data_IF_442661041975
#
_entry.id   IF_442661041975
#
_cell.length_a   1.000
_cell.length_b   1.000
_cell.length_c   1.000
_cell.angle_alpha   90.00
_cell.angle_beta   90.00
_cell.angle_gamma   90.00
#
_symmetry.space_group_name_H-M   'P 1'
#
loop_
_entity.id
_entity.type
_entity.pdbx_description
1 polymer ?
#
# COMPACT_ATOMS: atom_id res chain seq x y z
N UNK A 1 -13.11 1.37 30.46
CA UNK A 1 -12.42 0.60 29.20
C UNK A 1 -12.54 -0.98 29.62
N UNK A 2 -13.16 -1.47 28.34
CA UNK A 2 -12.88 -3.01 28.24
C UNK A 2 -11.41 -3.29 28.05
N UNK A 3 -10.47 -4.77 28.41
CA UNK A 3 -9.34 -4.80 28.11
C UNK A 3 -9.84 -5.29 26.33
N UNK A 4 -8.41 -4.91 26.01
CA UNK A 4 -8.52 -5.37 24.62
C UNK A 4 -7.89 -6.55 24.15
N UNK A 5 -8.96 -7.19 23.09
CA UNK A 5 -8.99 -8.16 22.57
C UNK A 5 -7.51 -9.12 22.34
N UNK A 6 -6.85 -9.88 22.35
CA UNK A 6 -5.41 -10.09 22.15
C UNK A 6 -5.81 -11.33 20.65
N UNK A 7 -5.37 -11.26 19.77
CA UNK A 7 -5.38 -12.02 18.52
C UNK A 7 -4.07 -13.13 18.69
N UNK A 8 -4.23 -13.68 17.43
CA UNK A 8 -2.84 -14.79 17.34
C UNK A 8 -1.57 -13.77 16.48
N UNK A 9 -0.37 -13.40 17.03
CA UNK A 9 0.55 -12.39 16.65
C UNK A 9 0.83 -11.82 17.76
N UNK A 10 0.17 -12.10 18.48
CA UNK A 10 -0.16 -10.47 20.09
C UNK A 10 -0.40 -9.05 19.22
N UNK A 11 -1.79 -9.81 18.35
CA UNK A 11 -2.21 -8.24 17.78
C UNK A 11 -3.03 -7.66 18.95
N UNK A 12 -3.29 -6.99 19.39
CA UNK A 12 -4.27 -6.02 20.49
C UNK A 12 -5.38 -4.98 20.03
N UNK A 13 -7.06 -5.81 19.72
CA UNK A 13 -7.76 -4.87 19.25
C UNK A 13 -8.68 -4.21 20.53
N UNK A 14 -8.61 -3.05 20.18
CA UNK A 14 -9.76 -2.54 21.37
C UNK A 14 -10.88 -2.33 20.67
N UNK A 15 -12.05 -2.08 21.65
CA UNK A 15 -13.56 -1.90 21.61
C UNK A 15 -14.32 -0.80 22.22
N UNK A 16 -14.54 0.02 21.27
CA UNK A 16 -15.43 1.13 21.92
C UNK A 16 -14.26 2.72 21.58
N UNK A 17 -14.10 3.11 22.74
CA UNK A 17 -13.11 4.55 22.82
C UNK A 17 -11.67 4.26 22.85
N UNK A 18 -10.95 5.08 21.74
CA UNK A 18 -10.22 5.08 20.92
C UNK A 18 -8.62 4.51 21.70
N UNK A 19 -8.05 3.38 21.75
CA UNK A 19 -6.55 3.23 22.85
C UNK A 19 -5.50 3.37 22.06
N UNK A 20 -4.74 4.38 22.63
CA UNK A 20 -3.25 4.40 21.88
C UNK A 20 -2.11 2.80 21.89
N UNK A 21 -2.43 2.33 23.04
CA UNK A 21 -1.93 1.17 22.77
C UNK A 21 -1.98 -0.24 22.44
N UNK A 22 -3.24 -0.32 21.59
CA UNK A 22 -3.79 -0.98 20.64
C UNK A 22 -3.31 -1.19 19.43
N UNK A 23 -3.45 -2.31 18.99
CA UNK A 23 -2.73 -1.76 17.36
C UNK A 23 -3.92 -1.18 16.71
N UNK A 24 -5.21 -1.56 16.93
CA UNK A 24 -5.78 -0.26 16.32
C UNK A 24 -7.53 -0.71 17.20
N UNK A 25 -8.21 0.62 17.36
CA UNK A 25 -9.60 0.02 18.31
C UNK A 25 -10.71 0.08 17.20
N UNK A 26 -11.91 -1.56 17.33
CA UNK A 26 -13.08 -1.27 16.60
C UNK A 26 -14.20 -0.49 17.29
N UNK A 27 -15.18 -0.17 16.32
CA UNK A 27 -16.20 0.57 17.54
C UNK A 27 -17.43 0.30 16.01
N UNK A 28 -18.82 0.67 16.63
CA UNK A 28 -20.06 0.77 15.54
C UNK A 28 -20.63 2.04 15.57
N UNK A 29 -20.03 3.16 16.46
CA UNK A 29 -19.44 4.36 16.14
C UNK A 29 -19.38 5.73 15.42
N UNK A 30 -19.84 6.66 14.39
CA UNK A 30 -19.15 7.06 13.87
C UNK A 30 -17.97 7.85 14.22
N UNK A 31 -16.94 7.74 13.87
CA UNK A 31 -15.68 8.41 14.66
C UNK A 31 -14.58 9.07 13.36
N UNK A 32 -14.33 10.64 13.93
CA UNK A 32 -12.89 11.03 13.09
C UNK A 32 -11.71 10.41 13.59
N UNK A 33 -11.47 9.38 14.80
CA UNK A 33 -10.61 9.60 15.43
C UNK A 33 -9.74 8.47 14.58
N UNK A 34 -8.40 8.86 14.05
CA UNK A 34 -8.16 7.63 13.55
C UNK A 34 -7.23 5.93 14.43
N UNK A 35 -7.28 6.44 15.20
CA UNK A 35 -7.10 5.34 16.31
C UNK A 35 -8.23 4.18 16.39
N UNK A 36 -9.17 4.46 15.91
CA UNK A 36 -10.37 3.89 15.56
C UNK A 36 -10.69 3.93 14.38
N UNK A 37 -11.56 2.83 14.14
CA UNK A 37 -12.51 2.06 13.06
C UNK A 37 -13.38 1.86 12.70
N UNK A 38 -14.48 2.51 12.41
CA UNK A 38 -15.89 2.32 12.39
C UNK A 38 -16.10 1.10 11.23
N UNK A 39 -17.06 -0.09 12.16
CA UNK A 39 -17.90 -1.21 11.52
C UNK A 39 -18.65 -1.97 11.38
N UNK A 40 -19.77 -2.36 10.76
CA UNK A 40 -21.10 -2.33 10.85
C UNK A 40 -21.14 -3.21 12.01
N UNK A 41 -20.53 -3.75 12.48
CA UNK A 41 -20.21 -5.18 13.41
C UNK A 41 -19.19 -5.66 13.95
N UNK A 42 -18.76 -5.16 15.53
CA UNK A 42 -17.51 -5.23 15.86
C UNK A 42 -17.60 -6.80 16.51
N UNK A 43 -18.67 -7.56 16.78
CA UNK A 43 -18.12 -9.25 16.72
C UNK A 43 -17.64 -9.77 15.78
N UNK A 44 -18.87 -9.78 14.43
CA UNK A 44 -18.10 -10.03 13.14
C UNK A 44 -16.75 -9.52 12.78
N UNK A 45 -16.23 -8.42 12.67
CA UNK A 45 -14.96 -8.11 12.45
C UNK A 45 -13.87 -8.72 13.29
N UNK A 46 -14.18 -8.60 14.86
CA UNK A 46 -12.83 -9.48 15.49
C UNK A 46 -13.13 -10.52 15.07
N UNK A 47 -14.44 -11.48 15.09
CA UNK A 47 -14.14 -12.73 13.94
C UNK A 47 -13.04 -12.86 12.59
N UNK A 48 -13.32 -12.51 12.20
CA UNK A 48 -13.09 -11.86 10.89
C UNK A 48 -11.38 -11.62 10.96
N UNK A 49 -10.71 -10.98 11.84
CA UNK A 49 -9.46 -10.83 12.27
C UNK A 49 -8.82 -11.89 13.13
N UNK A 50 -9.86 -12.52 13.79
CA UNK A 50 -8.89 -13.75 14.69
C UNK A 50 -8.46 -14.87 13.55
N UNK A 51 -9.79 -15.16 12.72
CA UNK A 51 -9.39 -15.88 11.82
C UNK A 51 -8.09 -16.10 10.80
N UNK A 52 -8.00 -14.31 10.64
CA UNK A 52 -6.95 -13.94 9.68
C UNK A 52 -5.52 -14.31 10.13
N UNK A 53 -5.49 -13.57 11.24
CA UNK A 53 -4.49 -13.51 12.42
C UNK A 53 -4.11 -15.33 13.28
N UNK A 54 -5.00 -15.85 13.12
CA UNK A 54 -4.89 -17.25 12.79
C UNK A 54 -4.09 -17.72 12.09
N UNK A 55 -4.49 -17.77 10.79
CA UNK A 55 -3.58 -18.11 9.44
C UNK A 55 -2.14 -17.34 9.55
N UNK A 56 -1.97 -16.25 9.58
CA UNK A 56 -1.30 -15.27 9.49
C UNK A 56 -0.46 -14.58 10.68
N UNK A 57 -0.16 -15.59 11.67
CA UNK A 57 0.32 -15.46 12.71
C UNK A 57 1.87 -14.13 12.97
N UNK A 58 2.50 -14.29 11.91
CA UNK A 58 4.08 -14.06 11.92
C UNK A 58 4.32 -12.67 11.01
N UNK A 59 3.28 -12.93 9.72
CA UNK A 59 3.25 -11.23 8.85
C UNK A 59 2.38 -10.88 9.76
N UNK A 60 1.59 -11.10 10.49
CA UNK A 60 1.01 -9.91 11.50
C UNK A 60 1.60 -9.73 12.50
N UNK A 61 2.23 -10.04 13.50
CA UNK A 61 3.08 -9.73 14.47
C UNK A 61 3.81 -8.54 13.52
N UNK A 62 4.79 -8.80 12.59
CA UNK A 62 5.86 -7.87 11.77
C UNK A 62 5.27 -6.84 11.48
N UNK A 63 3.80 -7.38 10.83
CA UNK A 63 3.20 -5.72 10.28
C UNK A 63 2.93 -4.87 11.71
N UNK A 64 2.62 -5.31 12.26
CA UNK A 64 2.61 -4.23 13.67
C UNK A 64 3.98 -4.17 14.13
N UNK A 65 5.06 -4.91 14.33
CA UNK A 65 5.82 -4.43 15.00
C UNK A 65 6.88 -2.96 14.14
N UNK A 66 6.40 -3.32 12.56
CA UNK A 66 6.95 -2.27 11.84
C UNK A 66 6.27 -0.68 11.38
N UNK A 67 5.08 -1.13 11.89
CA UNK A 67 3.90 0.32 11.90
C UNK A 67 4.00 1.22 13.61
N UNK A 68 4.13 -0.03 14.10
CA UNK A 68 4.65 1.02 15.63
C UNK A 68 6.45 1.24 15.68
N UNK A 69 7.39 0.55 15.27
CA UNK A 69 8.81 0.89 14.90
C UNK A 69 8.57 2.34 13.97
N UNK A 70 8.07 2.72 13.14
CA UNK A 70 8.02 3.57 11.75
C UNK A 70 7.67 5.08 12.83
N UNK A 71 8.50 6.12 12.65
CA UNK A 71 8.30 7.43 13.11
C UNK A 71 7.74 7.61 11.92
N UNK A 72 6.64 8.55 12.04
CA UNK A 72 6.09 9.36 10.91
C UNK A 72 6.62 10.62 10.56
N UNK A 73 7.32 11.09 11.20
CA UNK A 73 8.01 12.47 10.64
C UNK A 73 9.46 12.56 10.44
N UNK A 74 9.66 10.87 10.34
CA UNK A 74 10.65 10.21 10.32
C UNK A 74 11.52 10.76 8.92
N UNK A 75 12.86 10.00 8.28
CA UNK A 75 13.12 9.80 6.60
C UNK A 75 12.51 8.73 6.22
N UNK A 76 11.79 9.02 4.97
CA UNK A 76 11.43 8.00 4.22
C UNK A 76 11.97 6.70 3.90
N UNK A 77 13.63 7.35 4.26
CA UNK A 77 14.65 6.14 3.66
C UNK A 77 14.21 5.05 4.58
N UNK A 78 14.26 5.54 5.83
CA UNK A 78 14.68 4.91 6.88
C UNK A 78 13.40 3.39 7.23
N UNK A 79 12.58 4.38 6.87
CA UNK A 79 10.68 3.12 6.69
C UNK A 79 10.86 2.59 5.69
N UNK A 80 11.18 2.72 4.55
CA UNK A 80 11.46 1.79 3.64
C UNK A 80 12.45 0.92 3.66
N UNK A 81 13.52 1.13 4.42
CA UNK A 81 14.45 0.13 4.76
C UNK A 81 14.53 -0.98 5.78
N UNK A 82 13.74 -0.62 7.00
CA UNK A 82 12.86 -1.42 7.77
C UNK A 82 11.94 -2.20 7.64
N UNK A 83 11.11 -1.62 6.37
CA UNK A 83 9.65 -2.19 5.57
C UNK A 83 10.25 -3.47 4.86
N UNK A 84 11.61 -3.15 3.88
CA UNK A 84 11.69 -4.15 3.07
C UNK A 84 13.21 -5.33 3.77
N UNK A 85 13.17 -5.02 5.14
CA UNK A 85 13.92 -5.89 6.19
C UNK A 85 12.90 -6.69 6.38
N UNK A 86 11.91 -6.06 6.90
CA UNK A 86 10.88 -7.47 7.64
C UNK A 86 10.15 -7.56 6.15
N UNK A 87 9.51 -7.20 5.20
CA UNK A 87 9.52 -8.14 4.18
C UNK A 87 10.11 -9.31 3.35
N UNK A 88 11.27 -8.82 3.53
CA UNK A 88 12.50 -10.02 2.58
C UNK A 88 12.74 -11.15 4.18
N UNK A 89 12.64 -10.93 5.67
CA UNK A 89 12.54 -12.02 6.31
C UNK A 89 11.23 -12.78 6.34
N UNK A 90 10.11 -12.06 6.24
CA UNK A 90 8.46 -12.94 5.96
C UNK A 90 8.62 -13.72 4.24
N UNK A 91 9.54 -13.12 3.46
CA UNK A 91 9.46 -14.08 2.36
C UNK A 91 10.14 -15.21 2.40
N UNK A 92 11.21 -15.28 3.41
CA UNK A 92 11.75 -16.60 3.96
C UNK A 92 11.10 -17.31 4.98
N UNK A 93 9.91 -17.11 5.38
CA UNK A 93 9.01 -17.23 6.69
C UNK A 93 8.17 -18.78 5.80
N UNK A 94 7.88 -19.51 7.09
CA UNK A 94 6.57 -20.64 6.27
C UNK A 94 5.82 -20.48 5.69
N UNK A 95 5.28 -19.26 6.54
CA UNK A 95 3.75 -18.37 5.48
C UNK A 95 3.76 -18.55 4.43
N UNK A 96 4.55 -17.91 3.99
CA UNK A 96 5.10 -17.48 2.49
C UNK A 96 5.16 -18.24 2.06
N UNK A 97 6.18 -19.40 2.26
CA UNK A 97 6.26 -20.79 1.52
C UNK A 97 5.22 -21.64 1.24
N UNK A 98 4.16 -21.53 2.51
CA UNK A 98 2.68 -22.48 2.23
C UNK A 98 1.63 -21.87 1.59
N UNK A 99 1.88 -20.58 1.38
CA UNK A 99 1.71 -19.33 0.10
C UNK A 99 2.14 -20.21 -1.16
N UNK A 100 3.46 -20.06 -1.53
CA UNK A 100 3.33 -20.43 -2.45
C UNK A 100 2.80 -21.74 -3.54
N UNK A 101 3.07 -22.96 -2.27
CA UNK A 101 2.60 -24.05 -2.40
C UNK A 101 1.26 -23.81 -2.77
N UNK A 102 0.51 -23.57 -1.97
CA UNK A 102 -1.68 -23.54 -2.25
C UNK A 102 -1.55 -22.74 -3.47
N UNK A 103 -0.65 -21.53 -4.01
CA UNK A 103 -1.26 -21.10 -5.29
C UNK A 103 -0.35 -21.51 -6.60
N UNK A 104 0.32 -22.68 -6.18
CA UNK A 104 1.19 -23.33 -7.39
C UNK A 104 1.68 -22.83 -8.04
N UNK A 105 2.19 -22.94 -9.20
CA UNK A 105 3.02 -22.50 -10.46
C UNK A 105 2.51 -21.38 -10.88
N UNK A 106 2.99 -20.40 -11.76
CA UNK A 106 2.49 -19.51 -12.39
C UNK A 106 3.29 -19.30 -13.79
N UNK A 107 3.23 -18.44 -14.67
CA UNK A 107 4.18 -17.85 -15.61
C UNK A 107 3.67 -16.50 -15.54
N UNK A 108 5.34 -15.65 -15.52
CA UNK A 108 4.99 -14.27 -15.61
C UNK A 108 4.77 -14.36 -16.95
N UNK A 109 3.58 -13.04 -17.57
CA UNK A 109 3.39 -13.02 -19.04
C UNK A 109 4.50 -11.77 -19.25
N UNK A 110 5.38 -11.95 -20.29
CA UNK A 110 5.92 -10.65 -20.84
C UNK A 110 4.70 -9.67 -21.80
N UNK A 111 4.82 -8.67 -21.20
CA UNK A 111 3.83 -7.50 -21.90
C UNK A 111 5.11 -5.96 -22.39
N UNK A 112 4.63 -6.17 -23.85
CA UNK A 112 5.63 -4.31 -24.08
C UNK A 112 4.99 -3.34 -23.35
N UNK A 113 5.86 -2.44 -22.99
CA UNK A 113 5.56 -1.18 -22.54
C UNK A 113 4.81 -1.46 -21.16
N UNK A 114 4.88 -1.84 -20.15
CA UNK A 114 4.24 -2.24 -18.73
C UNK A 114 3.97 -0.73 -18.23
N UNK A 115 4.67 0.76 -18.64
CA UNK A 115 4.88 1.69 -18.59
C UNK A 115 4.70 2.85 -19.63
N UNK A 116 4.37 3.66 -19.67
CA UNK A 116 3.95 4.55 -20.63
C UNK A 116 4.13 6.04 -20.44
N UNK A 117 5.25 6.84 -20.43
CA UNK A 117 5.14 8.26 -20.26
C UNK A 117 4.95 9.43 -21.36
N UNK A 118 4.42 10.08 -20.95
CA UNK A 118 4.05 11.49 -22.07
C UNK A 118 4.37 13.17 -21.38
N UNK A 119 4.91 13.50 -22.09
CA UNK A 119 5.15 14.77 -21.51
C UNK A 119 4.75 16.10 -22.43
N UNK A 120 3.97 17.05 -21.74
CA UNK A 120 3.51 18.38 -22.70
C UNK A 120 3.95 19.33 -21.62
N UNK A 121 5.13 20.10 -22.31
CA UNK A 121 5.50 21.09 -21.28
C UNK A 121 6.39 20.51 -20.47
N UNK A 122 5.87 21.10 -19.31
CA UNK A 122 6.32 21.07 -17.70
C UNK A 122 5.63 19.69 -17.30
N UNK A 123 4.47 19.52 -17.95
CA UNK A 123 4.23 18.22 -17.04
C UNK A 123 4.37 16.91 -17.57
N UNK A 124 4.63 15.69 -16.89
CA UNK A 124 4.89 14.37 -17.00
C UNK A 124 3.85 13.24 -16.53
N UNK A 125 2.96 13.21 -17.85
CA UNK A 125 2.01 11.94 -17.68
C UNK A 125 2.88 10.58 -17.61
N UNK A 126 2.82 9.77 -16.12
CA UNK A 126 3.15 8.34 -16.66
C UNK A 126 2.01 7.59 -16.10
N UNK A 127 1.37 6.53 -16.69
CA UNK A 127 0.96 5.49 -16.83
C UNK A 127 1.17 4.06 -16.70
N UNK A 128 0.99 3.51 -15.80
CA UNK A 128 0.52 1.32 -15.68
C UNK A 128 -0.19 1.53 -16.96
N UNK A 129 0.98 0.23 -17.85
CA UNK A 129 0.27 0.22 -19.22
C UNK A 129 0.17 -1.66 -19.15
N UNK A 130 -0.55 -2.12 -17.97
CA UNK A 130 -0.71 -3.56 -18.42
C UNK A 130 -2.09 -4.07 -18.13
N UNK A 131 -2.97 -3.15 -18.97
CA UNK A 131 -4.68 -3.20 -18.58
C UNK A 131 -5.39 -4.52 -18.45
N UNK A 132 -5.27 -5.51 -18.73
CA UNK A 132 -5.19 -6.90 -19.27
C UNK A 132 -5.11 -7.47 -18.26
N UNK A 133 -4.50 -6.72 -17.10
CA UNK A 133 -4.10 -7.81 -15.93
C UNK A 133 -4.11 -6.41 -14.79
N UNK A 134 -5.14 -5.93 -14.53
CA UNK A 134 -5.56 -4.28 -14.19
C UNK A 134 -4.25 -3.89 -13.52
N UNK A 135 -3.05 -3.58 -14.31
CA UNK A 135 -1.96 -2.73 -14.32
C UNK A 135 -1.26 -3.81 -12.95
N UNK A 136 -1.13 -4.90 -12.79
CA UNK A 136 -0.46 -5.55 -11.98
C UNK A 136 1.10 -5.05 -12.20
N UNK A 137 1.75 -4.92 -11.08
CA UNK A 137 3.34 -4.09 -10.92
C UNK A 137 3.97 -5.23 -10.64
N UNK A 138 5.14 -5.40 -12.01
CA UNK A 138 5.77 -6.79 -12.20
C UNK A 138 7.48 -5.81 -12.18
N UNK A 139 8.67 -6.95 -12.15
CA UNK A 139 9.64 -6.25 -12.32
C UNK A 139 10.05 -5.44 -13.56
N UNK A 140 9.55 -5.55 -15.05
CA UNK A 140 9.60 -4.85 -15.79
C UNK A 140 8.84 -3.66 -16.18
N UNK A 141 7.98 -3.49 -15.29
CA UNK A 141 6.78 -2.42 -14.96
C UNK A 141 8.11 -0.87 -13.87
N UNK A 142 8.59 -2.08 -12.67
CA UNK A 142 9.25 -1.52 -11.93
C UNK A 142 10.36 -0.81 -12.24
N UNK A 143 11.05 -1.20 -13.53
CA UNK A 143 12.02 -0.50 -14.13
C UNK A 143 11.66 0.49 -15.19
N UNK A 144 10.58 0.44 -15.70
CA UNK A 144 9.74 1.37 -16.42
C UNK A 144 9.33 2.46 -15.92
N UNK A 145 8.73 2.05 -15.02
CA UNK A 145 8.52 3.51 -13.91
C UNK A 145 9.42 4.10 -13.20
N UNK A 146 10.49 3.33 -13.12
CA UNK A 146 11.79 4.26 -12.46
C UNK A 146 12.48 5.07 -13.76
N UNK A 147 12.32 4.70 -14.56
CA UNK A 147 13.21 5.35 -15.87
C UNK A 147 12.51 6.90 -16.11
N UNK A 148 10.61 6.29 -16.20
CA UNK A 148 10.19 7.65 -16.12
C UNK A 148 9.95 8.67 -15.02
N UNK A 149 10.06 8.10 -14.15
CA UNK A 149 10.08 9.30 -12.61
C UNK A 149 11.71 9.22 -12.51
N UNK A 150 13.00 8.82 -13.04
CA UNK A 150 13.86 9.51 -13.21
C UNK A 150 14.13 11.14 -14.24
N UNK A 151 13.59 10.84 -15.00
CA UNK A 151 13.01 11.73 -15.89
C UNK A 151 12.58 13.06 -14.86
N UNK A 152 11.46 13.10 -14.52
CA UNK A 152 10.79 14.08 -13.39
C UNK A 152 11.79 14.24 -12.24
N UNK A 153 12.66 13.16 -11.99
CA UNK A 153 13.69 13.70 -10.79
C UNK A 153 14.75 14.68 -10.93
N UNK A 154 15.32 14.29 -12.28
CA UNK A 154 16.17 14.95 -12.88
C UNK A 154 16.43 16.13 -13.40
N UNK A 155 15.09 16.21 -14.41
CA UNK A 155 15.14 17.57 -15.22
C UNK A 155 14.12 18.56 -14.24
N UNK A 156 14.47 19.33 -14.09
CA UNK A 156 13.86 20.64 -12.92
C UNK A 156 12.91 21.53 -13.87
N UNK A 157 12.81 21.40 -15.11
CA UNK A 157 11.83 21.66 -15.88
C UNK A 157 10.37 20.97 -15.65
N UNK A 158 10.84 19.53 -15.46
CA UNK A 158 9.12 19.31 -14.50
C UNK A 158 8.62 19.62 -13.44
N UNK A 159 7.56 20.14 -13.95
CA UNK A 159 6.55 21.22 -12.84
C UNK A 159 5.28 20.15 -12.50
N UNK A 160 4.99 19.48 -13.25
CA UNK A 160 3.64 18.34 -12.46
C UNK A 160 4.25 17.29 -13.25
N UNK A 161 4.02 15.97 -12.15
CA UNK A 161 3.93 14.51 -12.53
C UNK A 161 2.39 13.85 -12.08
N UNK A 162 1.67 13.66 -13.24
CA UNK A 162 0.54 12.72 -12.98
C UNK A 162 0.83 11.17 -12.98
N UNK A 163 1.17 10.41 -11.76
CA UNK A 163 0.58 8.99 -11.47
C UNK A 163 -0.86 8.24 -12.09
N UNK A 164 -0.69 8.20 -13.08
CA UNK A 164 -2.30 7.16 -13.66
C UNK A 164 -2.08 5.61 -14.08
N UNK A 165 -3.38 5.06 -14.45
CA UNK A 165 -3.25 3.81 -14.88
C UNK A 165 -4.03 3.73 -16.25
N UNK A 166 -3.50 3.14 -17.52
CA UNK A 166 -4.68 2.67 -18.77
C UNK A 166 -5.30 1.51 -18.61
N UNK A 167 -6.57 1.29 -19.08
CA UNK A 167 -7.87 0.60 -19.17
C UNK A 167 -8.25 0.83 -18.00
N UNK A 168 -9.17 -0.17 -17.31
CA UNK A 168 -10.05 -0.62 -16.23
C UNK A 168 -9.63 -0.22 -14.40
N UNK A 169 -8.32 -0.20 -14.47
CA UNK A 169 -7.74 -0.12 -13.30
C UNK A 169 -6.29 0.65 -13.04
N UNK A 170 -6.15 1.46 -12.02
CA UNK A 170 -5.14 1.99 -11.75
C UNK A 170 -4.02 1.24 -11.81
N UNK A 171 -3.90 0.28 -10.64
CA UNK A 171 -2.39 -0.44 -10.41
C UNK A 171 -3.32 -1.88 -9.33
N UNK A 172 -3.57 -3.07 -9.25
CA UNK A 172 -3.91 -3.92 -8.74
C UNK A 172 -2.82 -4.87 -7.59
N UNK A 173 -1.74 -4.09 -7.56
CA UNK A 173 -0.70 -4.38 -6.52
C UNK A 173 0.21 -5.22 -7.31
N UNK A 174 1.43 -5.66 -6.67
CA UNK A 174 2.06 -7.04 -7.28
C UNK A 174 1.78 -7.52 -8.47
N UNK A 175 2.50 -8.05 -9.23
CA UNK A 175 2.15 -9.11 -10.02
C UNK A 175 2.55 -10.61 -9.17
N UNK A 176 1.70 -11.38 -9.14
CA UNK A 176 1.22 -12.45 -8.38
C UNK A 176 2.09 -13.40 -9.23
N UNK A 177 2.19 -13.58 -10.25
CA UNK A 177 2.98 -14.57 -10.82
C UNK A 177 4.59 -14.48 -11.10
N UNK A 178 4.76 -13.14 -10.39
CA UNK A 178 6.22 -13.43 -9.57
C UNK A 178 7.14 -13.92 -8.31
N UNK A 179 5.70 -13.79 -7.80
CA UNK A 179 6.39 -14.03 -6.38
C UNK A 179 7.26 -15.31 -5.96
N UNK A 180 8.15 -15.49 -5.53
CA UNK A 180 8.46 -17.07 -5.13
C UNK A 180 10.33 -17.13 -6.42
N UNK A 181 10.11 -16.12 -7.21
CA UNK A 181 11.17 -15.78 -8.17
C UNK A 181 12.52 -15.41 -7.70
N UNK A 182 12.66 -14.77 -6.72
CA UNK A 182 13.81 -14.36 -5.63
C UNK A 182 13.80 -15.66 -4.57
N UNK A 183 15.18 -15.97 -5.20
CA UNK A 183 15.49 -17.23 -4.06
C UNK A 183 16.26 -16.41 -2.87
N UNK A 184 17.12 -14.93 -2.99
CA UNK A 184 18.08 -15.12 -2.14
C UNK A 184 17.18 -13.86 -1.41
N UNK A 185 17.21 -13.62 -0.09
CA UNK A 185 16.20 -12.54 0.54
C UNK A 185 16.62 -11.24 0.68
N UNK A 186 18.34 -11.16 0.96
CA UNK A 186 19.25 -10.09 0.35
C UNK A 186 19.12 -9.75 -0.88
N UNK A 187 19.33 -10.26 -1.97
CA UNK A 187 19.35 -10.04 -2.91
C UNK A 187 17.83 -8.89 -3.43
N UNK A 188 16.96 -9.46 -3.13
CA UNK A 188 15.51 -9.28 -3.15
C UNK A 188 15.53 -7.77 -1.92
N UNK A 189 16.02 -7.74 -1.11
CA UNK A 189 16.09 -6.56 -0.42
C UNK A 189 16.51 -5.18 -1.18
N UNK A 190 17.80 -5.93 -1.17
CA UNK A 190 18.96 -4.66 -2.26
C UNK A 190 17.95 -4.24 -3.32
N UNK A 191 17.63 -5.24 -4.47
CA UNK A 191 16.59 -5.02 -5.27
C UNK A 191 15.40 -3.67 -5.11
N UNK A 192 14.76 -4.07 -3.85
CA UNK A 192 13.19 -3.12 -3.45
C UNK A 192 13.97 -2.16 -3.36
N UNK A 193 14.97 -1.51 -2.06
CA UNK A 193 15.60 -0.36 -1.55
C UNK A 193 16.91 0.44 -2.76
N UNK A 194 17.33 -0.32 -3.88
CA UNK A 194 18.13 0.09 -4.61
C UNK A 194 17.47 0.63 -6.24
N UNK A 195 16.45 -0.19 -6.41
CA UNK A 195 15.49 0.16 -7.26
C UNK A 195 14.08 0.73 -6.77
N UNK A 196 14.00 1.56 -6.06
CA UNK A 196 12.74 1.58 -5.63
C UNK A 196 12.11 2.86 -6.04
N UNK A 197 10.71 2.90 -6.55
CA UNK A 197 9.85 4.03 -6.92
C UNK A 197 9.44 4.85 -5.58
N UNK A 198 9.25 4.07 -4.67
CA UNK A 198 8.59 5.02 -3.35
C UNK A 198 9.81 6.23 -3.10
N UNK A 199 10.97 5.87 -2.81
CA UNK A 199 12.05 6.80 -2.42
C UNK A 199 12.10 7.72 -3.51
N UNK A 200 11.99 7.52 -4.86
CA UNK A 200 11.80 8.82 -6.14
C UNK A 200 10.65 9.31 -5.78
N UNK A 201 9.30 8.40 -5.75
CA UNK A 201 8.39 9.73 -5.71
C UNK A 201 8.31 10.17 -4.50
N UNK A 202 8.78 9.86 -3.56
CA UNK A 202 8.99 10.77 -1.89
C UNK A 202 9.99 12.30 -2.65
N UNK A 203 10.63 12.00 -3.29
CA UNK A 203 11.90 13.22 -3.69
C UNK A 203 11.34 13.82 -4.58
N UNK A 204 10.48 13.27 -5.81
CA UNK A 204 9.27 14.45 -6.65
C UNK A 204 8.64 14.80 -5.71
N UNK A 205 7.74 14.33 -5.12
CA UNK A 205 6.98 15.17 -4.07
C UNK A 205 7.83 16.42 -3.05
N UNK A 206 8.64 15.86 -2.27
CA UNK A 206 9.53 17.03 -1.75
C UNK A 206 9.63 18.20 -2.21
N UNK A 207 9.48 17.77 -3.56
CA UNK A 207 9.60 18.93 -4.84
C UNK A 207 8.84 19.78 -5.47
N UNK A 208 7.88 19.11 -5.62
CA UNK A 208 6.41 19.25 -6.47
C UNK A 208 4.98 19.49 -5.40
N UNK A 209 5.33 19.30 -4.44
CA UNK A 209 4.12 19.09 -3.27
C UNK A 209 2.99 18.69 -4.03
N UNK A 210 2.08 19.49 -4.12
CA UNK A 210 0.84 19.02 -4.57
C UNK A 210 0.59 18.66 -5.95
N UNK A 211 1.72 19.25 -6.80
CA UNK A 211 1.78 19.54 -8.55
C UNK A 211 1.97 17.93 -8.82
N UNK A 212 2.94 16.99 -7.66
CA UNK A 212 2.89 15.63 -7.99
C UNK A 212 1.64 14.37 -7.73
N UNK A 213 0.88 14.18 -8.51
CA UNK A 213 -0.75 13.76 -8.31
C UNK A 213 -0.90 12.28 -8.73
N UNK A 214 -1.47 11.50 -8.08
CA UNK A 214 -2.39 10.42 -8.55
C UNK A 214 -3.83 10.37 -9.01
N UNK A 215 -3.82 10.19 -10.01
CA UNK A 215 -5.15 9.58 -10.34
C UNK A 215 -5.32 8.44 -10.27
N UNK A 216 -6.65 7.98 -9.62
CA UNK A 216 -6.74 6.17 -9.26
C UNK A 216 -8.31 5.97 -10.08
N UNK A 217 -8.20 4.61 -10.02
CA UNK A 217 -9.92 4.15 -10.28
C UNK A 217 -10.08 2.53 -10.29
N UNK A 218 -10.94 1.87 -10.70
CA UNK A 218 -11.01 0.61 -10.07
C UNK A 218 -10.29 -0.18 -9.13
N UNK A 219 -9.10 -1.10 -9.35
CA UNK A 219 -8.49 -1.44 -8.52
C UNK A 219 -7.22 -0.80 -8.47
N UNK A 220 -7.24 -0.29 -7.10
CA UNK A 220 -6.09 0.35 -6.42
C UNK A 220 -5.40 -0.71 -5.37
N UNK A 221 -4.54 -1.50 -5.44
CA UNK A 221 -4.30 -2.47 -4.49
C UNK A 221 -2.57 -2.73 -4.42
N UNK A 222 -2.46 -3.00 -3.07
CA UNK A 222 -1.34 -3.17 -2.55
C UNK A 222 -0.36 -2.27 -2.94
N UNK A 223 0.89 -2.64 -4.36
CA UNK A 223 1.68 -1.60 -4.64
C UNK A 223 1.41 -0.29 -5.87
N UNK A 224 0.00 -0.59 -5.92
CA UNK A 224 -0.60 0.36 -6.77
C UNK A 224 -1.07 1.51 -5.26
N UNK A 225 -1.91 1.05 -4.79
CA UNK A 225 -1.94 2.19 -3.76
C UNK A 225 -0.88 2.74 -2.61
N UNK A 226 0.22 1.84 -2.40
CA UNK A 226 1.55 2.49 -1.44
C UNK A 226 2.43 3.41 -2.51
N UNK A 227 2.44 3.22 -3.81
CA UNK A 227 2.65 4.54 -4.60
C UNK A 227 1.94 5.54 -4.88
N UNK A 228 0.73 5.60 -4.74
CA UNK A 228 0.03 6.56 -5.31
C UNK A 228 -0.21 7.30 -3.95
N UNK A 229 0.49 6.92 -2.60
CA UNK A 229 -0.27 7.26 -1.30
C UNK A 229 1.62 8.13 -1.03
N UNK A 230 2.33 8.11 -2.07
CA UNK A 230 3.59 8.74 -2.04
C UNK A 230 3.20 10.41 -2.47
N UNK A 231 2.37 10.69 -3.42
CA UNK A 231 2.37 11.49 -4.06
C UNK A 231 1.38 12.81 -3.24
N UNK A 232 1.63 14.45 -3.50
CA UNK A 232 1.10 15.04 -3.06
C UNK A 232 -0.14 15.56 -2.87
N UNK A 233 -1.33 14.83 -3.87
CA UNK A 233 -2.18 14.76 -4.18
C UNK A 233 -3.27 13.50 -5.14
N UNK A 234 -4.10 13.14 -3.73
CA UNK A 234 -4.80 11.41 -4.99
C UNK A 234 -5.72 11.95 -5.02
N UNK A 235 -6.66 12.13 -6.49
CA UNK A 235 -8.04 11.87 -6.84
C UNK A 235 -8.16 10.56 -7.15
N UNK A 236 -9.56 10.47 -6.55
CA UNK A 236 -10.40 9.33 -6.39
C UNK A 236 -11.18 9.04 -7.35
N UNK A 237 -11.48 8.06 -8.41
CA UNK A 237 -12.77 7.91 -8.90
C UNK A 237 -14.05 7.17 -8.25
N UNK A 238 -15.20 7.54 -8.41
CA UNK A 238 -16.24 6.35 -7.66
C UNK A 238 -16.20 4.82 -7.75
N UNK A 239 -15.51 4.49 -8.93
CA UNK A 239 -15.27 3.33 -9.32
C UNK A 239 -14.22 2.60 -8.66
N UNK A 240 -13.66 3.51 -8.19
CA UNK A 240 -12.31 2.85 -7.41
C UNK A 240 -12.67 1.64 -5.56
N UNK A 241 -11.58 0.91 -5.67
CA UNK A 241 -11.59 -0.21 -4.47
C UNK A 241 -9.96 -0.09 -3.99
N UNK A 242 -10.07 -0.16 -2.80
CA UNK A 242 -8.85 0.55 -2.04
C UNK A 242 -8.22 -0.62 -1.11
N UNK A 243 -7.23 -1.25 -1.05
CA UNK A 243 -7.17 -2.13 -0.33
C UNK A 243 -5.19 -3.10 -0.47
N UNK A 244 -5.39 -3.19 0.97
CA UNK A 244 -3.77 -3.58 1.31
C UNK A 244 -3.85 -5.35 1.39
N UNK A 245 -3.62 -6.31 0.76
CA UNK A 245 -3.95 -7.67 0.66
C UNK A 245 -3.11 -8.61 1.05
N UNK A 246 -2.11 -7.78 1.00
CA UNK A 246 -0.85 -8.53 1.40
C UNK A 246 -0.71 -9.60 2.65
N UNK A 247 -1.58 -9.39 3.73
CA UNK A 247 -1.94 -11.24 4.94
C UNK A 247 -2.04 -11.98 4.32
N UNK A 248 -2.78 -11.89 3.15
CA UNK A 248 -3.02 -12.97 2.83
C UNK A 248 -2.28 -14.09 2.22
N UNK A 249 -0.69 -13.45 1.76
CA UNK A 249 0.49 -13.87 1.30
C UNK A 249 1.40 -14.18 2.42
N UNK A 250 1.15 -14.00 3.29
CA UNK A 250 1.79 -14.21 4.68
C UNK A 250 2.58 -13.43 4.73
N UNK A 251 2.39 -11.95 3.65
CA UNK A 251 3.38 -10.89 3.93
C UNK A 251 3.05 -9.45 4.54
N UNK A 252 3.77 -8.20 4.65
CA UNK A 252 2.92 -6.82 4.49
C UNK A 252 3.28 -6.02 3.27
N UNK A 253 2.93 -4.91 3.40
CA UNK A 253 3.19 -3.64 2.30
C UNK A 253 4.78 -3.80 2.34
N UNK A 254 5.26 -4.05 0.52
CA UNK A 254 6.29 -3.92 0.46
C UNK A 254 7.31 -2.68 -0.70
N UNK A 255 6.05 -1.65 -0.59
CA UNK A 255 6.42 -0.88 -1.59
C UNK A 255 6.73 0.64 -1.39
N UNK A 256 6.50 0.75 0.23
CA UNK A 256 6.68 1.64 0.93
C UNK A 256 5.23 2.09 1.58
N UNK A 257 4.17 1.40 2.06
CA UNK A 257 3.01 1.36 1.98
C UNK A 257 2.72 1.54 3.29
N UNK A 258 3.94 0.84 4.42
CA UNK A 258 3.92 1.11 5.62
C UNK A 258 4.34 3.04 6.12
N UNK A 259 5.06 2.99 5.13
CA UNK A 259 5.44 4.53 5.73
C UNK A 259 4.40 5.67 4.82
N UNK A 260 4.04 5.60 3.20
CA UNK A 260 3.44 6.57 2.90
C UNK A 260 1.72 6.43 3.42
N UNK A 261 1.36 5.40 3.50
CA UNK A 261 -0.48 5.30 3.97
C UNK A 261 -0.65 5.32 5.41
N UNK A 262 0.60 4.87 6.17
CA UNK A 262 0.68 5.55 7.70
C UNK A 262 1.06 7.15 7.58
N UNK A 263 1.44 7.42 7.10
CA UNK A 263 1.30 9.12 7.07
C UNK A 263 0.23 9.48 6.92
N UNK A 264 -0.46 8.93 6.02
CA UNK A 264 -1.81 9.70 5.73
C UNK A 264 -2.95 9.29 6.57
N UNK A 265 -3.19 7.85 7.10
CA UNK A 265 -4.26 7.39 7.59
C UNK A 265 -3.78 7.16 9.21
N UNK A 266 -2.30 7.59 9.85
CA UNK A 266 -2.06 7.05 10.92
C UNK A 266 -1.61 5.20 10.96
N UNK A 267 -0.62 4.58 11.65
CA UNK A 267 -0.68 3.41 12.14
C UNK A 267 -1.69 2.53 12.17
N UNK A 268 -2.86 2.98 13.08
CA UNK A 268 -3.94 2.28 13.27
C UNK A 268 -4.81 1.97 12.15
N UNK A 269 -5.46 2.98 11.20
CA UNK A 269 -5.81 2.47 10.41
C UNK A 269 -5.44 1.84 9.46
N UNK A 270 -3.71 1.98 9.20
CA UNK A 270 -3.17 0.87 8.15
C UNK A 270 -2.94 -0.17 8.38
N UNK A 271 -2.51 -0.47 9.98
CA UNK A 271 -3.11 -1.97 10.24
C UNK A 271 -4.39 -2.68 10.48
N UNK A 272 -5.03 -2.01 10.29
CA UNK A 272 -6.79 -2.61 10.12
C UNK A 272 -6.87 -2.47 8.60
N UNK A 273 -6.30 -2.02 7.55
CA UNK A 273 -6.63 -2.25 6.41
C UNK A 273 -5.61 -3.40 5.97
N UNK A 274 -4.59 -3.97 6.54
CA UNK A 274 -3.64 -5.20 6.33
C UNK A 274 -4.24 -5.98 7.42
N UNK A 275 -4.39 -6.26 8.32
CA UNK A 275 -4.96 -7.15 9.25
C UNK A 275 -6.10 -7.83 8.74
N UNK A 276 -6.88 -6.65 8.28
CA UNK A 276 -8.39 -7.29 8.08
C UNK A 276 -8.24 -7.64 6.50
N UNK A 277 -7.53 -7.44 5.45
CA UNK A 277 -7.33 -7.63 4.15
C UNK A 277 -8.75 -7.20 3.70
N UNK A 278 -9.77 -6.04 3.60
CA UNK A 278 -10.80 -5.72 3.49
C UNK A 278 -10.16 -4.08 2.82
N UNK A 279 -10.82 -4.21 1.51
CA UNK A 279 -10.79 -2.88 0.74
C UNK A 279 -11.91 -1.98 1.44
N UNK A 280 -11.91 -0.61 1.20
CA UNK A 280 -12.57 0.33 1.17
C UNK A 280 -13.23 1.69 0.20
N UNK A 281 -14.24 1.66 0.59
CA UNK A 281 -14.73 2.61 -1.22
C UNK A 281 -13.81 4.27 -0.93
N UNK A 282 -14.24 4.68 -1.63
CA UNK A 282 -14.12 5.92 -2.05
C UNK A 282 -14.44 7.02 -0.89
N UNK A 283 -15.78 6.84 -0.26
CA UNK A 283 -16.15 7.79 0.42
C UNK A 283 -14.86 7.42 2.19
N UNK A 284 -14.96 5.92 2.40
CA UNK A 284 -13.71 5.79 3.51
C UNK A 284 -12.18 6.36 3.31
N UNK A 285 -12.02 6.48 2.18
CA UNK A 285 -10.49 6.63 2.28
C UNK A 285 -10.66 8.19 1.97
N UNK A 286 -11.51 8.64 1.13
CA UNK A 286 -11.97 10.48 1.86
C UNK A 286 -11.49 11.09 3.12
N UNK A 287 -12.56 10.09 3.30
CA UNK A 287 -12.89 10.86 5.08
C UNK A 287 -11.71 10.27 5.93
N UNK A 288 -10.68 9.04 5.47
CA UNK A 288 -9.79 8.84 6.40
C UNK A 288 -8.77 9.70 6.11
N UNK A 289 -8.86 10.56 4.34
CA UNK A 289 -7.38 11.42 4.41
C UNK A 289 -6.67 10.60 3.52
N UNK A 290 -6.91 9.13 3.12
CA UNK A 290 -6.27 8.26 2.48
C UNK A 290 -6.03 9.28 0.85
N UNK A 291 -7.21 9.55 0.33
CA UNK A 291 -7.49 9.85 -0.77
C UNK A 291 -7.69 11.64 -0.41
N UNK A 292 -7.37 12.26 -1.36
CA UNK A 292 -7.78 14.23 -1.29
C UNK A 292 -8.86 14.25 -1.87
N UNK A 293 -9.09 13.60 -3.06
CA UNK A 293 -10.79 13.94 -3.65
C UNK A 293 -11.32 12.81 -4.42
N UNK A 294 -12.76 12.83 -4.33
CA UNK A 294 -13.25 11.97 -5.38
C UNK A 294 -13.70 12.75 -6.35
N UNK A 295 -13.98 12.27 -7.62
CA UNK A 295 -14.57 12.40 -8.67
C UNK A 295 -16.19 12.73 -8.63
N UNK A 296 -16.58 13.59 -8.36
CA UNK A 296 -18.08 14.25 -8.55
C UNK A 296 -18.38 14.23 -6.77
N UNK A 297 -17.66 14.49 -6.22
CA UNK A 297 -18.15 14.71 -4.59
C UNK A 297 -17.91 16.87 -4.86
N UNK A 298 -18.68 16.76 -4.01
CA UNK A 298 -18.76 18.68 -3.75
C UNK A 298 -17.57 19.10 -2.94
N UNK A 299 -16.64 19.95 -4.19
CA UNK A 299 -15.44 20.34 -3.15
C UNK A 299 -15.99 21.16 -1.63
N UNK A 300 -14.59 20.44 -0.92
CA UNK A 300 -14.66 20.72 0.57
C UNK A 300 -14.78 22.36 0.86
#
# INVERSE_FOLDING_TARGET
>A
MSDPVELAGGIRVAVGDPDDAATFTLTEEPTGDRRAVTVDSVPDALAALAQRCDRWPQAAAVCDDVLRALDPAGPVFAGVITESLAYSTLQSGPEFARWLTERGPAQVPVTPDPVVAQREGGRLVIRFNRPQRHNAFSTDARAALLDALEVARLDPSVDEVVLAGNGPSFCSGGDLAEFGSFTDPAAAHLARTRHSPALVLAEITARLGRACRAEIHGQVQGSGLEMAAFCGTVSCRPDAVLGLPELALGLIPGAGGTVSITRRIGRWRTAYLVLSGRSIDPATALRWGLVDVVAGAPAP
#
